data_IF_327867287790
#
_entry.id   IF_327867287790
#
_cell.length_a   1.000
_cell.length_b   1.000
_cell.length_c   1.000
_cell.angle_alpha   90.00
_cell.angle_beta   90.00
_cell.angle_gamma   90.00
#
_symmetry.space_group_name_H-M   'P 1'
#
loop_
_entity.id
_entity.type
_entity.pdbx_description
1 polymer ?
#
# COMPACT_ATOMS: atom_id res chain seq x y z
N UNK A 1 -10.67 19.79 4.53
CA UNK A 1 -10.01 19.00 5.07
C UNK A 1 -11.09 18.90 6.66
N UNK A 2 -11.36 17.17 6.54
CA UNK A 2 -12.55 16.72 7.48
C UNK A 2 -11.57 16.43 8.45
N UNK A 3 -12.12 16.74 10.25
CA UNK A 3 -11.10 16.57 11.32
C UNK A 3 -11.37 15.13 11.40
N UNK A 4 -9.74 14.71 11.90
CA UNK A 4 -9.56 13.62 11.96
C UNK A 4 -9.33 12.88 13.54
N UNK A 5 -9.68 14.04 14.62
CA UNK A 5 -9.77 14.13 15.99
C UNK A 5 -10.16 13.01 16.73
N UNK A 6 -11.43 12.80 16.18
CA UNK A 6 -12.44 11.76 17.18
C UNK A 6 -12.44 10.20 17.12
N UNK A 7 -11.73 9.86 15.99
CA UNK A 7 -11.53 8.54 15.51
C UNK A 7 -10.28 7.68 16.36
N UNK A 8 -10.38 7.12 17.31
CA UNK A 8 -9.43 6.18 17.40
C UNK A 8 -9.26 4.79 16.57
N UNK A 9 -8.37 4.79 15.65
CA UNK A 9 -8.22 4.17 14.64
C UNK A 9 -7.38 2.89 15.35
N UNK A 10 -8.66 1.51 15.07
CA UNK A 10 -7.73 -0.06 15.16
C UNK A 10 -6.58 -0.28 14.58
N UNK A 11 -6.49 -0.17 13.39
CA UNK A 11 -5.64 -0.39 12.75
C UNK A 11 -5.57 -0.10 11.54
N UNK A 12 -4.35 -0.12 10.61
CA UNK A 12 -3.88 0.71 9.32
C UNK A 12 -3.73 -0.14 8.15
N UNK A 13 -4.63 -0.15 6.70
CA UNK A 13 -4.14 -1.15 5.75
C UNK A 13 -3.25 -0.01 4.88
N UNK A 14 -2.12 -0.56 4.54
CA UNK A 14 -1.54 0.40 3.21
C UNK A 14 -1.50 -0.29 2.02
N UNK A 15 -1.56 0.30 1.04
CA UNK A 15 -1.85 -0.21 -0.22
C UNK A 15 -0.42 1.00 -1.43
N UNK A 16 -0.34 0.37 -2.19
CA UNK A 16 1.24 1.00 -2.98
C UNK A 16 0.77 0.85 -4.26
N UNK A 17 1.11 2.12 -5.48
CA UNK A 17 1.11 2.10 -6.67
C UNK A 17 1.99 3.05 -7.66
N UNK A 18 2.61 2.79 -8.56
CA UNK A 18 3.10 3.48 -9.02
C UNK A 18 2.43 4.77 -9.98
N UNK A 19 3.07 5.97 -9.12
CA UNK A 19 2.08 7.06 -9.78
C UNK A 19 3.56 8.43 -10.40
N UNK A 20 2.86 9.45 -10.35
CA UNK A 20 3.44 11.11 -10.13
C UNK A 20 3.20 11.64 -9.21
N UNK A 21 2.31 11.13 -8.12
CA UNK A 21 1.89 11.89 -7.02
C UNK A 21 2.59 11.47 -5.88
N UNK A 22 2.79 11.65 -4.64
CA UNK A 22 3.51 11.20 -2.94
C UNK A 22 2.66 10.38 -2.33
N UNK A 23 1.18 10.87 -2.00
CA UNK A 23 0.57 10.23 -0.90
C UNK A 23 -0.90 10.60 -1.46
N UNK A 24 -1.89 9.81 -1.16
CA UNK A 24 -3.29 10.29 -1.09
C UNK A 24 -3.69 9.32 -0.01
N UNK A 25 -4.76 10.31 1.18
CA UNK A 25 -4.93 9.14 2.31
C UNK A 25 -6.61 9.15 1.87
N UNK A 26 -7.29 7.91 1.81
CA UNK A 26 -8.18 7.32 1.52
C UNK A 26 -8.72 6.82 3.19
N UNK A 27 -9.53 7.65 4.18
CA UNK A 27 -10.03 7.63 5.03
C UNK A 27 -11.00 6.96 5.06
N UNK A 28 -12.06 6.26 6.36
CA UNK A 28 -13.11 5.72 6.12
C UNK A 28 -14.11 6.24 5.58
N UNK A 29 -14.51 5.85 4.58
CA UNK A 29 -15.74 6.78 3.12
C UNK A 29 -17.00 6.15 3.78
N UNK A 30 -17.99 7.37 3.89
CA UNK A 30 -19.21 6.35 4.26
C UNK A 30 -19.96 5.80 2.41
N UNK A 31 -20.89 4.92 3.18
CA UNK A 31 -20.76 4.30 1.21
C UNK A 31 -21.90 5.17 0.52
N UNK A 32 -21.91 6.45 1.16
CA UNK A 32 -22.77 7.50 -0.39
C UNK A 32 -21.91 8.65 -0.81
N UNK A 33 -20.91 8.37 -0.48
CA UNK A 33 -19.94 9.47 -1.80
C UNK A 33 -19.67 9.00 -3.05
N UNK A 34 -20.03 10.50 -3.94
CA UNK A 34 -19.44 9.73 -5.46
C UNK A 34 -18.12 8.99 -6.38
N UNK A 35 -18.25 8.41 -6.72
CA UNK A 35 -17.31 7.63 -7.36
C UNK A 35 -16.61 8.35 -7.77
N UNK A 36 -14.94 8.52 -7.49
CA UNK A 36 -13.86 9.50 -8.66
C UNK A 36 -13.98 8.85 -9.97
N UNK A 37 -13.30 10.32 -10.53
CA UNK A 37 -13.46 9.86 -12.11
C UNK A 37 -12.23 9.58 -12.79
N UNK A 38 -11.10 9.45 -11.90
CA UNK A 38 -9.66 9.10 -12.19
C UNK A 38 -9.64 7.74 -11.61
N UNK A 39 -8.85 6.67 -12.49
CA UNK A 39 -8.96 5.36 -12.46
C UNK A 39 -7.95 4.65 -11.31
N UNK A 40 -7.01 5.51 -10.89
CA UNK A 40 -6.85 5.01 -9.64
C UNK A 40 -7.42 5.20 -8.27
N UNK A 41 -7.91 6.41 -8.33
CA UNK A 41 -8.60 7.56 -6.99
C UNK A 41 -9.87 5.80 -7.31
N UNK A 42 -10.25 5.72 -8.42
CA UNK A 42 -11.50 4.87 -8.54
C UNK A 42 -10.97 3.20 -7.64
N UNK A 43 -10.14 2.53 -7.86
CA UNK A 43 -9.12 1.50 -7.72
C UNK A 43 -9.17 1.78 -5.87
N UNK A 44 -8.28 2.66 -5.28
CA UNK A 44 -8.33 3.01 -4.09
C UNK A 44 -9.35 3.44 -3.43
N UNK A 45 -10.42 3.79 -3.68
CA UNK A 45 -11.63 3.95 -3.56
C UNK A 45 -12.53 2.61 -3.13
N UNK A 46 -12.45 1.72 -4.61
CA UNK A 46 -12.76 0.11 -4.40
C UNK A 46 -12.13 -0.98 -3.19
N UNK A 47 -10.86 -0.79 -3.15
CA UNK A 47 -9.89 -0.64 -1.73
C UNK A 47 -10.36 -0.70 -0.45
N UNK A 48 -10.56 0.83 -0.66
CA UNK A 48 -10.97 1.50 0.94
C UNK A 48 -12.60 1.13 1.20
N UNK A 49 -13.36 0.74 -0.26
CA UNK A 49 -15.01 0.26 0.12
C UNK A 49 -14.89 -0.90 0.46
N UNK A 50 -14.01 -2.20 0.13
CA UNK A 50 -13.59 -3.21 0.72
C UNK A 50 -13.22 -3.51 2.08
N UNK A 51 -12.70 -2.39 2.14
CA UNK A 51 -11.68 -2.42 3.50
C UNK A 51 -12.53 -1.66 4.76
N UNK A 52 -13.66 -1.08 4.48
CA UNK A 52 -14.78 0.12 5.26
C UNK A 52 -15.50 -0.64 6.45
N UNK A 53 -15.83 -1.99 6.20
CA UNK A 53 -16.17 -3.12 6.97
C UNK A 53 -15.49 -3.77 7.68
N UNK A 54 -14.04 -3.54 7.73
CA UNK A 54 -13.08 -3.59 8.72
C UNK A 54 -12.90 -3.13 9.78
N UNK A 55 -13.25 -1.72 9.98
CA UNK A 55 -12.61 -0.56 10.58
C UNK A 55 -11.31 0.14 10.80
N UNK A 56 -10.83 -0.80 9.39
CA UNK A 56 -9.33 -0.09 9.06
C UNK A 56 -9.48 0.89 8.67
N UNK A 57 -8.36 2.02 8.45
CA UNK A 57 -8.33 3.09 7.81
C UNK A 57 -7.22 2.81 6.47
N UNK A 58 -7.50 3.20 5.37
CA UNK A 58 -6.88 2.65 4.44
C UNK A 58 -6.08 4.06 3.85
N UNK A 59 -4.73 3.83 3.71
CA UNK A 59 -3.46 4.64 2.82
C UNK A 59 -3.56 4.12 1.66
N UNK A 60 -3.41 5.17 0.56
CA UNK A 60 -2.78 5.04 -1.10
C UNK A 60 -1.60 5.38 -0.66
N UNK A 61 -0.56 4.51 -0.93
CA UNK A 61 0.85 4.89 -1.11
C UNK A 61 1.23 5.38 -2.53
N UNK A 62 1.70 6.55 -3.30
CA UNK A 62 2.05 6.69 -4.59
C UNK A 62 3.66 6.89 -4.71
N UNK A 63 4.21 5.98 -5.56
CA UNK A 63 5.62 6.19 -5.32
C UNK A 63 5.98 6.37 -7.07
N UNK A 64 6.84 7.22 -7.57
CA UNK A 64 7.63 7.66 -8.54
C UNK A 64 7.96 5.82 -9.66
N UNK A 65 7.41 6.51 -10.87
CA UNK A 65 7.26 5.05 -11.75
C UNK A 65 8.81 5.00 -11.65
N UNK A 66 8.82 3.64 -12.46
CA UNK A 66 10.63 3.07 -12.34
C UNK A 66 10.80 3.26 -13.51
N UNK A 67 10.46 3.79 -14.79
CA UNK A 67 10.95 4.08 -16.27
C UNK A 67 11.98 5.91 -15.75
N UNK A 68 11.18 6.54 -14.64
CA UNK A 68 11.52 7.79 -14.55
C UNK A 68 13.01 7.85 -13.70
N UNK A 69 12.89 7.03 -12.53
CA UNK A 69 13.61 6.50 -11.12
C UNK A 69 14.14 5.41 -11.45
N UNK A 70 14.84 4.61 -11.03
CA UNK A 70 15.12 3.24 -10.46
C UNK A 70 15.35 2.84 -9.14
N UNK A 71 14.99 1.41 -8.82
CA UNK A 71 15.30 1.07 -7.51
C UNK A 71 16.40 1.47 -7.45
N UNK A 72 17.08 1.78 -5.49
CA UNK A 72 15.82 1.51 -4.73
C UNK A 72 14.67 3.08 -4.75
N UNK A 73 14.40 3.76 -5.30
CA UNK A 73 14.07 5.11 -4.85
C UNK A 73 12.33 4.57 -4.48
N UNK A 74 12.12 3.72 -5.02
CA UNK A 74 10.31 3.60 -5.18
C UNK A 74 10.27 3.16 -3.41
N UNK A 75 11.43 1.70 -3.15
CA UNK A 75 11.16 1.39 -1.79
C UNK A 75 11.56 2.42 -0.35
N UNK A 76 12.19 3.04 -0.84
CA UNK A 76 12.31 4.81 -0.05
C UNK A 76 11.67 5.53 0.54
N UNK A 77 10.89 5.45 -0.42
CA UNK A 77 9.76 6.06 -0.45
C UNK A 77 8.53 5.79 0.15
N UNK A 78 8.22 4.50 -0.20
CA UNK A 78 7.42 3.21 0.61
C UNK A 78 8.09 3.56 2.19
N UNK A 79 9.06 2.76 2.56
CA UNK A 79 9.55 3.01 3.75
C UNK A 79 9.33 3.93 4.46
N UNK A 80 9.67 5.59 3.78
CA UNK A 80 9.58 6.81 4.02
C UNK A 80 8.21 6.94 5.25
N UNK A 81 7.24 6.43 3.95
CA UNK A 81 5.61 6.71 4.43
C UNK A 81 5.50 5.84 5.56
N UNK A 82 5.68 4.04 5.66
CA UNK A 82 5.64 3.19 6.80
C UNK A 82 6.27 4.15 7.47
N UNK A 83 7.61 4.67 7.80
CA UNK A 83 8.35 5.01 8.88
C UNK A 83 7.19 6.74 9.52
N UNK A 84 6.60 7.41 8.86
CA UNK A 84 6.15 7.90 8.50
C UNK A 84 4.44 8.16 9.28
N UNK A 85 3.78 6.75 8.94
CA UNK A 85 2.79 6.25 9.83
C UNK A 85 2.80 5.34 11.21
N UNK A 86 4.30 4.87 11.18
CA UNK A 86 4.70 4.22 12.54
C UNK A 86 5.24 5.20 13.15
N UNK A 87 5.55 7.09 13.13
CA UNK A 87 5.72 7.77 13.88
C UNK A 87 4.88 8.70 14.46
N UNK A 88 5.63 9.64 15.27
CA UNK A 88 4.69 10.72 15.38
C UNK A 88 3.34 11.59 15.20
N UNK A 89 3.83 11.45 14.13
CA UNK A 89 2.72 12.33 13.02
C UNK A 89 1.74 11.39 12.89
N UNK A 90 1.46 10.20 12.57
CA UNK A 90 0.89 8.74 12.79
C UNK A 90 0.41 9.10 14.04
N UNK A 91 0.49 8.73 14.94
CA UNK A 91 0.36 9.04 16.62
C UNK A 91 -0.52 10.11 16.38
N UNK A 92 -0.04 11.43 16.40
CA UNK A 92 -1.18 12.62 16.38
C UNK A 92 -2.13 12.48 15.28
N UNK A 93 -2.12 11.76 14.45
CA UNK A 93 -3.64 11.44 14.07
C UNK A 93 -4.57 10.32 14.09
N UNK A 94 -4.38 10.00 15.68
CA UNK A 94 -5.35 8.99 16.47
C UNK A 94 -4.52 7.48 15.46
N UNK A 95 -3.59 7.26 14.63
CA UNK A 95 -3.39 5.56 14.46
C UNK A 95 -1.91 5.31 15.83
N UNK A 96 -2.56 3.67 15.21
CA UNK A 96 -1.91 3.08 16.40
C UNK A 96 -0.51 2.62 15.74
N UNK A 97 0.66 2.71 16.67
CA UNK A 97 2.09 2.36 15.97
C UNK A 97 2.39 1.30 15.51
N UNK A 98 1.36 0.39 16.54
CA UNK A 98 1.90 -1.24 16.44
C UNK A 98 0.65 -2.06 15.66
N UNK A 99 -0.17 -1.40 15.22
CA UNK A 99 -1.60 -1.90 14.39
C UNK A 99 -1.30 -1.55 12.94
N UNK A 100 0.15 -1.58 12.21
CA UNK A 100 0.25 -0.56 10.87
C UNK A 100 0.17 -2.54 10.18
N UNK A 101 -0.52 -2.38 8.97
CA UNK A 101 -0.55 -3.58 8.26
C UNK A 101 -0.10 -3.11 6.42
N UNK A 102 0.57 -3.75 6.28
CA UNK A 102 1.16 -3.78 4.55
C UNK A 102 0.47 -4.66 3.43
N UNK A 103 -0.62 -4.05 2.45
CA UNK A 103 -0.80 -5.13 1.50
C UNK A 103 -1.46 -4.34 0.32
N UNK A 104 -1.00 -5.58 -0.75
CA UNK A 104 -0.98 -5.14 -1.92
C UNK A 104 -1.41 -6.25 -3.13
N UNK A 105 -1.27 -5.97 -4.66
CA UNK A 105 -1.92 -7.14 -5.45
C UNK A 105 -0.68 -6.80 -6.66
N UNK A 106 0.35 -8.05 -7.18
CA UNK A 106 1.12 -7.91 -8.45
C UNK A 106 2.16 -7.29 -7.95
N UNK A 107 2.32 -5.94 -8.16
CA UNK A 107 3.72 -5.18 -8.69
C UNK A 107 4.05 -4.91 -7.06
N UNK A 108 2.80 -4.08 -6.35
CA UNK A 108 2.67 -3.55 -5.55
C UNK A 108 2.97 -4.58 -3.76
N UNK A 109 2.32 -6.21 -3.85
CA UNK A 109 2.41 -6.69 -3.27
C UNK A 109 4.15 -7.26 -3.06
N UNK A 110 4.70 -7.33 -4.53
CA UNK A 110 6.44 -7.43 -4.40
C UNK A 110 6.79 -6.33 -3.41
N UNK A 111 6.46 -5.19 -3.50
CA UNK A 111 6.95 -3.47 -2.66
C UNK A 111 6.71 -3.72 -1.58
N UNK A 112 5.14 -4.65 -0.90
CA UNK A 112 5.26 -4.55 0.08
C UNK A 112 6.27 -5.56 1.10
N UNK A 113 6.21 -6.42 0.23
CA UNK A 113 7.02 -7.79 0.43
C UNK A 113 8.70 -7.37 0.61
N UNK A 114 9.31 -6.64 -0.37
CA UNK A 114 10.38 -6.20 -0.34
C UNK A 114 10.76 -4.95 1.12
N UNK A 115 9.52 -4.46 1.53
CA UNK A 115 9.65 -3.21 1.73
C UNK A 115 9.92 -4.02 3.43
N UNK A 116 9.61 -4.94 3.44
CA UNK A 116 9.64 -5.91 4.84
C UNK A 116 10.69 -6.71 5.09
N UNK A 117 11.73 -6.87 4.23
CA UNK A 117 12.68 -7.56 4.23
C UNK A 117 13.66 -6.39 4.47
N UNK A 118 13.58 -5.16 3.86
CA UNK A 118 14.19 -3.91 4.02
C UNK A 118 14.15 -3.35 5.63
N UNK A 119 13.24 -3.39 5.80
CA UNK A 119 12.76 -3.16 7.91
C UNK A 119 13.59 -4.28 8.37
N UNK A 120 13.32 -5.28 8.21
CA UNK A 120 14.42 -6.28 8.98
C UNK A 120 15.71 -6.42 8.74
N UNK A 121 16.40 -5.61 7.55
CA UNK A 121 17.91 -5.79 7.51
C UNK A 121 18.17 -4.50 8.13
N UNK A 122 17.08 -3.32 8.11
CA UNK A 122 17.60 -1.79 8.65
C UNK A 122 17.78 -1.85 9.95
N UNK A 123 16.27 -3.40 11.19
CA UNK A 123 16.16 -3.44 12.46
C UNK A 123 15.38 -1.79 12.98
N UNK A 124 14.22 -1.62 11.58
CA UNK A 124 13.47 -1.00 12.17
C UNK A 124 12.03 -1.66 12.36
N UNK A 125 11.23 -0.65 12.92
CA UNK A 125 9.72 -1.81 13.22
C UNK A 125 8.75 -2.37 12.30
N UNK A 126 8.92 -3.83 12.64
CA UNK A 126 8.06 -4.42 11.53
C UNK A 126 6.25 -3.51 11.09
N UNK A 127 5.76 -4.76 9.71
CA UNK A 127 4.76 -4.50 9.90
C UNK A 127 3.80 -5.28 10.95
N UNK A 128 2.39 -5.09 11.00
CA UNK A 128 1.65 -6.08 12.07
C UNK A 128 1.41 -7.15 11.22
N UNK A 129 0.88 -7.17 10.18
CA UNK A 129 0.94 -8.14 9.13
C UNK A 129 1.06 -7.99 8.00
N UNK A 130 0.82 -8.43 6.90
CA UNK A 130 0.85 -8.68 5.06
C UNK A 130 -0.14 -8.75 4.31
N UNK A 131 -0.92 -8.47 3.73
CA UNK A 131 -1.76 -9.13 2.94
C UNK A 131 -0.97 -9.12 1.25
N UNK A 132 -0.66 -10.41 0.71
CA UNK A 132 -0.03 -10.73 -0.74
C UNK A 132 -1.03 -11.12 -1.54
N UNK A 133 -1.78 -10.58 -2.36
CA UNK A 133 -2.89 -10.65 -3.56
C UNK A 133 -1.66 -10.68 -4.63
N UNK A 134 -1.77 -12.34 -4.73
CA UNK A 134 -0.70 -12.89 -5.87
C UNK A 134 0.31 -12.00 -7.02
N UNK A 135 1.31 -11.91 -5.82
CA UNK A 135 2.19 -10.72 -5.48
C UNK A 135 3.76 -11.27 -7.05
N UNK A 136 4.29 -10.54 -7.50
CA UNK A 136 4.93 -10.68 -8.40
C UNK A 136 6.37 -10.73 -7.73
N UNK A 137 6.98 -12.14 -7.58
CA UNK A 137 7.95 -12.37 -6.85
C UNK A 137 9.35 -12.66 -7.12
N UNK A 138 9.17 -13.08 -8.75
CA UNK A 138 10.62 -12.78 -9.60
C UNK A 138 10.22 -12.56 -10.90
N UNK A 139 11.22 -12.21 -10.99
CA UNK A 139 11.35 -10.97 -12.76
C UNK A 139 11.38 -12.20 -13.56
N UNK A 140 12.48 -13.02 -13.04
CA UNK A 140 12.41 -14.10 -14.18
C UNK A 140 10.74 -14.65 -14.24
N UNK A 141 9.91 -14.76 -15.22
CA UNK A 141 8.66 -15.54 -15.17
C UNK A 141 8.41 -16.41 -16.40
N UNK A 142 9.59 -17.25 -15.77
CA UNK A 142 10.45 -18.76 -16.20
C UNK A 142 9.35 -20.03 -15.23
N UNK A 143 9.08 -19.83 -14.72
CA UNK A 143 7.88 -20.85 -13.79
C UNK A 143 6.97 -21.71 -14.80
N UNK A 144 7.15 -22.83 -14.46
CA UNK A 144 6.09 -23.71 -15.50
C UNK A 144 4.93 -22.80 -15.64
N UNK A 145 3.89 -22.14 -14.96
CA UNK A 145 2.71 -21.47 -15.05
C UNK A 145 2.99 -20.34 -15.68
N UNK A 146 3.81 -19.75 -15.56
CA UNK A 146 3.91 -18.53 -16.82
C UNK A 146 4.46 -19.06 -17.87
N UNK A 147 5.08 -19.90 -18.26
CA UNK A 147 5.23 -20.27 -19.47
C UNK A 147 3.64 -21.06 -20.54
N UNK A 148 3.04 -21.79 -19.14
CA UNK A 148 1.66 -22.48 -20.02
C UNK A 148 0.87 -21.24 -19.80
N UNK A 149 1.21 -20.07 -19.22
CA UNK A 149 -0.20 -19.36 -19.30
C UNK A 149 0.37 -17.92 -20.32
N UNK A 150 1.54 -17.96 -20.78
CA UNK A 150 2.41 -16.78 -21.90
C UNK A 150 1.47 -16.79 -22.93
N UNK A 151 1.25 -15.70 -23.96
CA UNK A 151 0.28 -15.44 -24.99
C UNK A 151 1.48 -15.90 -25.99
N UNK A 152 2.39 -16.37 -26.09
CA UNK A 152 3.41 -16.80 -26.80
C UNK A 152 3.19 -17.81 -27.34
N UNK A 153 2.59 -18.75 -26.77
CA UNK A 153 2.30 -20.02 -26.74
C UNK A 153 0.58 -20.26 -28.22
N UNK A 154 0.45 -19.76 -28.43
CA UNK A 154 -0.62 -19.28 -29.66
C UNK A 154 0.20 -19.35 -31.32
#
# INVERSE_FOLDING_TARGET
MSDLSDATWDWILMFVKASKAFVEFCTRRNRAEPKPAHGWQRRLHNKARRASKSGAVIIGVEYRLALEQSLPIQLDEYDSVISWVQGDEGRKRGTSLDKVCGGDDSAGGNMTAAASLRRKDNRKKPWMAQLLLYPEKRLHFNTKEAIENSSDNI
#
